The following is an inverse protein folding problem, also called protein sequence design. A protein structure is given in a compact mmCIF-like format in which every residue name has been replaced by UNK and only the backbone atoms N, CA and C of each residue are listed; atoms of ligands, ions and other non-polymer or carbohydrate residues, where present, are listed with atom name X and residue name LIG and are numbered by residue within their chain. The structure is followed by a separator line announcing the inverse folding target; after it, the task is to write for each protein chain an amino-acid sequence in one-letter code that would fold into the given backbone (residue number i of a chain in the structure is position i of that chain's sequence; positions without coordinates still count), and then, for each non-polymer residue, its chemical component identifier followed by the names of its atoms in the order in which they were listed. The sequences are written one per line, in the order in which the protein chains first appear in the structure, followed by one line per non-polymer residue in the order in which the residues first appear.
data_IF_818158723424
#
_entry.id   IF_818158723424
#
_cell.length_a   1.000
_cell.length_b   1.000
_cell.length_c   1.000
_cell.angle_alpha   90.00
_cell.angle_beta   90.00
_cell.angle_gamma   90.00
#
_symmetry.space_group_name_H-M   'P 1'
#
loop_
_entity.id
_entity.type
_entity.pdbx_description
1 polymer ?
#
# COMPACT_ATOMS: atom_id res chain seq x y z
N UNK A 1 17.85 -9.43 -26.25
CA UNK A 1 16.73 -9.50 -25.01
C UNK A 1 15.44 -8.76 -25.01
N UNK A 2 14.52 -9.51 -25.83
CA UNK A 2 13.23 -8.79 -26.71
C UNK A 2 12.06 -9.65 -26.20
N UNK A 3 12.21 -10.52 -25.47
CA UNK A 3 11.06 -11.69 -25.04
C UNK A 3 10.14 -11.40 -24.28
N UNK A 4 8.93 -11.55 -24.34
CA UNK A 4 7.93 -11.41 -23.60
C UNK A 4 7.52 -9.73 -23.04
N UNK A 5 7.24 -8.91 -23.59
CA UNK A 5 6.67 -7.52 -23.16
C UNK A 5 4.94 -7.56 -22.67
N UNK A 6 4.46 -8.33 -23.81
CA UNK A 6 2.99 -8.84 -23.63
C UNK A 6 2.85 -9.57 -22.92
N UNK A 7 2.79 -10.71 -22.52
CA UNK A 7 3.22 -11.94 -21.26
C UNK A 7 3.25 -11.15 -19.60
N UNK A 8 4.46 -10.49 -19.63
CA UNK A 8 4.64 -9.63 -18.65
C UNK A 8 3.72 -8.80 -18.35
N UNK A 9 2.82 -7.74 -19.34
CA UNK A 9 1.89 -6.99 -18.77
C UNK A 9 1.06 -7.41 -18.46
N UNK A 10 0.44 -8.76 -18.93
CA UNK A 10 -0.86 -9.49 -18.78
C UNK A 10 -0.64 -9.56 -17.01
N UNK A 11 0.81 -10.40 -16.50
CA UNK A 11 0.58 -11.00 -15.86
C UNK A 11 0.74 -9.91 -14.22
N UNK A 12 1.57 -8.54 -14.97
CA UNK A 12 1.24 -7.29 -13.98
C UNK A 12 0.08 -6.74 -13.66
N UNK A 13 -0.75 -7.50 -14.75
CA UNK A 13 -1.97 -6.34 -14.68
C UNK A 13 -3.07 -7.52 -13.72
N UNK A 14 -2.55 -9.12 -13.75
CA UNK A 14 -3.54 -9.66 -13.00
C UNK A 14 -2.93 -9.64 -11.82
N UNK A 15 -1.76 -9.54 -11.32
CA UNK A 15 -1.29 -9.41 -9.92
C UNK A 15 -1.79 -8.07 -9.10
N UNK A 16 -2.02 -6.77 -9.71
CA UNK A 16 -2.70 -5.72 -9.55
C UNK A 16 -4.27 -5.27 -9.04
N UNK A 17 -5.21 -5.95 -10.23
CA UNK A 17 -6.70 -7.02 -9.76
C UNK A 17 -6.64 -7.93 -9.20
N UNK A 18 -5.68 -8.53 -8.34
CA UNK A 18 -5.50 -9.44 -7.11
C UNK A 18 -5.20 -8.24 -5.75
N UNK A 19 -4.46 -7.72 -6.14
CA UNK A 19 -4.12 -7.07 -4.53
C UNK A 19 -4.97 -5.95 -4.56
N UNK A 20 -5.07 -4.35 -5.48
CA UNK A 20 -5.82 -3.26 -5.39
C UNK A 20 -7.44 -3.72 -5.53
N UNK A 21 -7.97 -5.08 -6.12
CA UNK A 21 -9.19 -5.10 -6.14
C UNK A 21 -9.78 -4.52 -7.57
N UNK A 22 -9.08 -3.29 -7.50
CA UNK A 22 -9.60 -2.46 -8.87
C UNK A 22 -8.59 -2.33 -10.24
N UNK A 23 -8.90 -1.75 -11.54
CA UNK A 23 -8.05 -1.40 -12.45
C UNK A 23 -7.25 -0.18 -12.23
N UNK A 24 -7.62 0.58 -11.37
CA UNK A 24 -7.04 2.34 -11.24
C UNK A 24 -5.94 2.35 -10.71
N UNK A 25 -5.36 1.48 -10.56
CA UNK A 25 -3.78 2.05 -9.84
C UNK A 25 -3.08 1.00 -11.31
N UNK A 26 -4.04 0.42 -11.83
CA UNK A 26 -3.32 -0.48 -12.77
C UNK A 26 -3.29 0.67 -14.35
N UNK A 27 -4.37 1.27 -14.08
CA UNK A 27 -4.76 2.43 -15.15
C UNK A 27 -3.38 3.69 -15.27
N UNK A 28 -3.64 4.27 -13.81
CA UNK A 28 -2.77 5.10 -13.32
C UNK A 28 -1.64 5.45 -13.53
N UNK A 29 -0.48 4.14 -13.55
CA UNK A 29 0.87 3.52 -14.22
C UNK A 29 0.80 3.38 -15.63
N UNK A 30 -0.52 2.89 -16.21
CA UNK A 30 -0.60 2.58 -17.77
C UNK A 30 0.80 3.10 -18.19
N UNK A 31 0.83 4.55 -18.81
CA UNK A 31 1.99 5.11 -19.26
C UNK A 31 3.37 4.75 -19.19
N UNK A 32 3.39 4.48 -17.90
CA UNK A 32 4.93 3.92 -17.35
C UNK A 32 4.81 2.34 -18.05
N UNK A 33 3.93 1.44 -17.88
CA UNK A 33 3.65 0.06 -18.20
C UNK A 33 4.59 0.19 -19.71
N UNK A 34 3.72 1.18 -20.81
CA UNK A 34 3.60 0.87 -22.16
C UNK A 34 5.11 1.51 -22.12
N UNK A 35 5.77 2.05 -21.33
CA UNK A 35 6.91 2.65 -21.86
C UNK A 35 8.43 1.80 -21.46
N UNK A 36 8.20 0.76 -20.10
CA UNK A 36 9.09 0.40 -19.31
C UNK A 36 8.10 -0.46 -18.41
N UNK A 37 8.05 -1.34 -19.28
CA UNK A 37 6.80 -2.52 -18.70
C UNK A 37 8.08 -3.46 -17.75
N UNK A 38 9.32 -3.56 -18.02
CA UNK A 38 10.22 -4.25 -17.22
C UNK A 38 10.38 -3.57 -15.88
N UNK A 39 10.10 -2.33 -15.74
CA UNK A 39 10.57 -1.76 -14.11
C UNK A 39 9.59 -2.20 -13.10
N UNK A 40 8.11 -2.22 -14.09
CA UNK A 40 6.57 -2.28 -12.99
C UNK A 40 6.75 -3.95 -12.81
N UNK A 41 7.34 -4.41 -13.58
CA UNK A 41 7.09 -5.99 -13.60
C UNK A 41 8.03 -6.32 -12.46
N UNK A 42 9.55 -6.03 -12.25
CA UNK A 42 10.51 -6.40 -11.48
C UNK A 42 9.98 -5.55 -10.02
N UNK A 43 9.21 -4.58 -10.02
CA UNK A 43 8.91 -3.80 -8.89
C UNK A 43 7.50 -5.42 -8.55
N UNK A 44 7.04 -5.68 -9.35
CA UNK A 44 6.13 -6.37 -8.58
C UNK A 44 6.39 -7.66 -7.83
N UNK A 45 7.17 -8.35 -8.76
CA UNK A 45 8.27 -9.37 -7.89
C UNK A 45 8.65 -9.24 -6.97
N UNK A 46 9.52 -7.74 -6.66
CA UNK A 46 9.94 -7.60 -5.41
C UNK A 46 8.75 -7.56 -4.60
N UNK A 47 7.79 -6.68 -4.77
CA UNK A 47 6.53 -6.59 -3.75
C UNK A 47 5.78 -7.55 -3.89
N UNK A 48 6.12 -9.02 -4.29
CA UNK A 48 5.28 -10.53 -4.04
C UNK A 48 6.66 -10.64 -3.32
N UNK A 49 7.80 -10.92 -3.31
CA UNK A 49 8.45 -11.24 -2.45
C UNK A 49 8.82 -10.50 -1.06
N UNK A 50 7.97 -9.64 -0.77
CA UNK A 50 8.13 -9.46 0.69
C UNK A 50 6.89 -9.09 1.04
N UNK A 51 5.88 -8.89 0.53
CA UNK A 51 4.26 -9.24 0.89
C UNK A 51 3.98 -10.19 0.89
N UNK A 52 4.34 -11.22 -0.04
CA UNK A 52 3.69 -12.55 0.45
C UNK A 52 3.36 -13.20 1.45
N UNK A 53 2.76 -14.18 1.81
CA UNK A 53 2.32 -14.73 2.86
C UNK A 53 2.66 -16.29 2.80
N UNK A 54 3.66 -16.76 2.34
CA UNK A 54 4.16 -18.78 2.48
C UNK A 54 4.82 -18.57 4.04
N UNK A 55 4.39 -19.89 4.31
CA UNK A 55 4.68 -20.61 5.74
C UNK A 55 5.96 -20.02 5.90
N UNK A 56 7.29 -19.32 5.43
CA UNK A 56 8.57 -18.94 6.33
C UNK A 56 8.58 -17.51 6.49
N UNK A 57 7.23 -16.41 6.11
CA UNK A 57 7.11 -15.72 6.78
C UNK A 57 6.80 -15.30 7.90
N UNK A 58 7.56 -14.44 9.00
CA UNK A 58 7.73 -13.88 10.64
C UNK A 58 6.60 -13.15 10.65
N UNK A 59 6.22 -12.41 9.84
CA UNK A 59 5.36 -10.99 9.96
C UNK A 59 4.08 -11.01 9.40
N UNK A 60 2.98 -11.12 9.79
CA UNK A 60 1.35 -11.57 9.68
C UNK A 60 1.13 -10.18 8.44
N UNK A 61 0.53 -10.53 7.50
CA UNK A 61 0.10 -9.53 6.55
C UNK A 61 -0.61 -8.12 7.10
N UNK A 62 -0.99 -7.98 8.26
CA UNK A 62 -1.70 -6.97 8.90
C UNK A 62 -0.42 -5.93 9.43
N UNK A 63 1.03 -6.83 9.95
CA UNK A 63 1.73 -6.27 11.08
C UNK A 63 2.81 -5.40 9.42
N UNK A 64 3.26 -6.11 8.22
CA UNK A 64 3.60 -5.62 7.49
C UNK A 64 2.67 -4.49 6.78
N UNK A 65 1.50 -4.36 6.78
CA UNK A 65 1.06 -2.81 6.21
C UNK A 65 0.63 -1.84 7.13
N UNK A 66 0.78 -2.35 8.26
CA UNK A 66 1.39 -0.95 9.43
C UNK A 66 2.98 -0.14 9.63
N UNK A 67 3.40 -1.42 9.32
CA UNK A 67 4.92 -0.72 9.47
C UNK A 67 5.15 -0.18 7.54
N UNK A 68 4.41 -0.50 6.72
CA UNK A 68 4.38 0.53 5.56
C UNK A 68 3.93 1.65 5.83
N UNK A 69 2.83 1.77 6.48
CA UNK A 69 2.00 2.65 6.47
C UNK A 69 2.47 3.31 7.35
N UNK A 70 3.24 3.11 8.65
CA UNK A 70 4.45 3.87 9.40
C UNK A 70 5.31 5.15 8.51
N UNK A 71 5.72 3.82 7.86
CA UNK A 71 7.12 4.41 7.03
C UNK A 71 6.65 5.87 6.06
N UNK A 72 5.38 5.35 5.43
CA UNK A 72 4.66 6.38 4.25
C UNK A 72 3.92 7.48 5.12
N UNK A 73 3.53 7.62 5.97
CA UNK A 73 3.60 8.72 7.11
C UNK A 73 4.68 9.58 7.77
N UNK A 74 5.87 8.58 8.44
CA UNK A 74 7.08 9.33 8.20
C UNK A 74 7.94 10.05 7.36
N UNK A 75 7.93 9.43 6.01
CA UNK A 75 8.66 10.00 4.78
C UNK A 75 8.06 10.67 3.97
N UNK A 76 7.04 10.66 3.66
CA UNK A 76 5.99 11.14 2.44
C UNK A 76 5.07 12.15 2.87
N UNK A 77 5.47 13.47 2.48
CA UNK A 77 4.95 15.05 2.40
C UNK A 77 4.62 15.48 0.87
N UNK A 78 3.38 14.81 0.89
CA UNK A 78 2.79 14.91 -0.35
C UNK A 78 1.02 15.51 -0.70
N UNK A 79 0.85 16.10 -1.23
CA UNK A 79 -0.72 16.43 -2.19
C UNK A 79 -0.66 15.47 -3.25
N UNK A 80 -1.30 14.42 -3.52
CA UNK A 80 -2.14 13.62 -2.39
C UNK A 80 -1.64 12.29 -1.50
N UNK A 81 -1.80 12.81 -0.27
CA UNK A 81 -1.12 11.73 0.36
C UNK A 81 -1.04 10.70 -0.07
N UNK A 82 -0.81 9.34 0.09
CA UNK A 82 -0.86 7.69 0.28
C UNK A 82 -1.65 7.19 0.79
N UNK A 83 -2.96 6.84 0.84
CA UNK A 83 -3.97 6.42 1.76
C UNK A 83 -4.11 4.93 1.26
N UNK A 84 -3.62 4.20 0.90
CA UNK A 84 -3.81 2.57 0.31
C UNK A 84 -3.49 1.91 1.47
N UNK A 85 -2.48 2.43 1.55
CA UNK A 85 -1.45 1.44 2.98
C UNK A 85 -2.53 1.06 4.38
N UNK A 86 -3.30 2.33 4.41
CA UNK A 86 -4.20 2.48 5.72
C UNK A 86 -5.33 1.36 5.53
N UNK A 87 -6.07 1.56 4.26
CA UNK A 87 -7.19 0.94 3.66
C UNK A 87 -6.55 -1.03 4.12
N UNK A 88 -5.45 -1.05 3.60
CA UNK A 88 -4.58 -2.62 2.90
C UNK A 88 -4.70 -2.66 4.46
N UNK A 89 -4.35 -1.79 5.33
CA UNK A 89 -3.94 -2.71 7.19
C UNK A 89 -5.17 -2.95 7.65
N UNK A 90 -6.55 -2.65 7.45
CA UNK A 90 -7.53 -2.44 7.81
C UNK A 90 -8.21 -4.00 7.17
N UNK A 91 -8.22 -3.89 5.88
CA UNK A 91 -8.16 -5.18 5.00
C UNK A 91 -7.61 -6.62 5.55
N UNK A 92 -6.41 -6.29 6.24
CA UNK A 92 -5.71 -7.20 6.87
C UNK A 92 -6.37 -7.79 7.63
N UNK A 93 -7.30 -6.63 8.80
CA UNK A 93 -7.29 -6.94 10.11
C UNK A 93 -6.58 -6.11 10.96
N UNK A 94 -6.11 -5.04 10.79
CA UNK A 94 -5.88 -4.04 11.77
C UNK A 94 -6.84 -2.71 12.00
N UNK A 95 -7.48 -2.66 13.41
CA UNK A 95 -8.50 -2.22 13.78
C UNK A 95 -7.68 -0.29 13.59
N UNK A 96 -8.90 0.46 13.41
CA UNK A 96 -8.78 1.80 13.75
C UNK A 96 -7.66 2.35 14.71
N UNK A 97 -7.71 1.81 15.67
CA UNK A 97 -6.92 2.38 16.82
C UNK A 97 -5.43 1.86 16.72
N UNK A 98 -5.35 0.71 16.36
CA UNK A 98 -3.93 0.36 15.47
C UNK A 98 -3.35 1.26 14.82
N UNK A 99 -3.57 1.30 13.92
CA UNK A 99 -3.41 2.77 12.77
C UNK A 99 -3.33 4.03 13.85
N UNK A 100 -3.98 4.42 14.54
CA UNK A 100 -3.84 5.63 15.12
C UNK A 100 -2.44 6.02 15.97
N UNK A 101 -2.29 4.51 16.69
CA UNK A 101 -0.99 4.83 17.38
C UNK A 101 -0.05 3.99 16.59
N UNK A 102 0.17 3.78 15.19
CA UNK A 102 0.94 3.60 14.23
C UNK A 102 1.49 5.21 13.91
N UNK A 103 0.12 5.84 13.57
CA UNK A 103 0.65 7.22 13.30
C UNK A 103 0.73 8.29 14.54
N UNK A 104 0.55 8.35 15.85
CA UNK A 104 0.91 8.33 17.32
C UNK A 104 2.43 8.80 17.06
N UNK A 105 3.01 7.03 16.83
CA UNK A 105 4.70 6.69 16.81
C UNK A 105 5.50 7.57 15.98
N UNK A 106 4.36 8.03 14.91
CA UNK A 106 5.25 9.23 13.66
C UNK A 106 5.20 10.75 13.94
N UNK A 107 4.23 11.06 14.63
CA UNK A 107 3.76 12.44 15.22
C UNK A 107 4.66 12.64 16.39
N UNK A 108 5.25 11.40 17.55
CA UNK A 108 6.35 12.07 18.16
C UNK A 108 7.34 12.12 17.79
N UNK A 109 7.55 10.91 16.69
CA UNK A 109 9.45 10.92 16.19
C UNK A 109 9.50 11.99 15.47
N UNK A 110 8.17 12.34 13.96
CA UNK A 110 8.71 13.06 13.12
C UNK A 110 8.02 14.88 13.11
N UNK A 111 7.24 14.94 14.24
CA UNK A 111 6.84 16.02 14.66
C UNK A 111 5.54 16.35 13.92
N UNK A 112 4.53 17.47 14.48
CA UNK A 112 3.42 17.57 13.50
C UNK A 112 3.30 17.60 12.45
N UNK A 113 3.80 17.83 11.10
CA UNK A 113 3.96 17.82 9.88
C UNK A 113 3.96 16.28 9.51
N UNK A 114 4.40 15.46 10.29
CA UNK A 114 3.85 14.21 9.80
C UNK A 114 2.67 13.58 9.92
N UNK A 115 1.94 14.18 10.59
CA UNK A 115 0.32 13.87 11.00
C UNK A 115 -0.65 15.03 10.31
N UNK A 116 0.13 16.00 10.01
CA UNK A 116 -0.55 17.17 8.91
C UNK A 116 -0.68 16.62 7.83
N UNK A 117 0.42 16.06 7.42
CA UNK A 117 0.77 16.70 5.93
C UNK A 117 -0.24 14.54 5.08
N UNK A 118 0.05 13.68 6.01
CA UNK A 118 -0.03 12.30 5.60
C UNK A 118 -0.98 11.43 6.71
N UNK A 119 -0.63 11.39 8.23
CA UNK A 119 -1.38 10.97 8.92
C UNK A 119 -3.08 11.44 9.23
N UNK A 120 -3.24 11.86 8.95
CA UNK A 120 -4.55 12.55 8.87
C UNK A 120 -5.30 12.27 7.65
N UNK A 121 -4.91 11.87 6.82
CA UNK A 121 -5.84 11.47 5.77
C UNK A 121 -5.34 9.51 5.76
N UNK A 122 -4.58 9.68 6.04
CA UNK A 122 -4.34 7.66 6.60
C UNK A 122 -5.50 7.34 7.35
N UNK A 123 -5.34 8.22 8.70
CA UNK A 123 -6.36 7.89 9.46
C UNK A 123 -8.06 7.93 9.30
N UNK A 124 -8.09 8.92 8.11
CA UNK A 124 -9.53 9.21 7.65
C UNK A 124 -9.78 7.37 6.92
N UNK A 125 -8.77 7.36 5.87
CA UNK A 125 -9.17 6.45 5.29
C UNK A 125 -9.43 5.15 5.89
N UNK A 126 -8.84 4.40 7.11
CA UNK A 126 -8.84 3.42 8.32
C UNK A 126 -10.44 3.61 8.91
N UNK A 127 -10.21 4.72 8.74
CA UNK A 127 -12.02 5.00 9.09
C UNK A 127 -12.84 4.46 8.11
N UNK A 128 -12.85 5.40 7.30
CA UNK A 128 -14.06 4.90 6.34
C UNK A 128 -14.01 3.25 5.66
N UNK A 129 -12.74 2.55 5.45
CA UNK A 129 -12.40 1.48 5.15
C UNK A 129 -13.40 0.35 6.57
N UNK A 130 -12.94 0.73 7.67
CA UNK A 130 -13.85 0.11 9.03
C UNK A 130 -15.05 0.02 8.69
N UNK A 131 -15.83 1.03 8.17
CA UNK A 131 -17.02 1.47 7.88
C UNK A 131 -18.09 0.66 6.41
N UNK A 132 -16.90 0.51 5.86
CA UNK A 132 -17.25 -0.09 4.56
C UNK A 132 -17.00 -1.62 5.14
N UNK A 133 -16.12 -2.49 5.88
CA UNK A 133 -16.38 -3.64 6.64
C UNK A 133 -17.06 -3.95 7.70
N UNK A 134 -17.72 -3.23 8.32
CA UNK A 134 -18.97 -2.96 9.53
C UNK A 134 -18.42 -3.44 10.72
N UNK A 135 -17.56 -2.59 10.71
CA UNK A 135 -16.43 -2.70 12.22
C UNK A 135 -16.23 -1.38 12.59
N UNK A 136 -16.56 -0.12 12.61
CA UNK A 136 -16.46 1.13 12.97
C UNK A 136 -17.54 1.18 13.87
#
# INVERSE_FOLDING_TARGET
MATDKPARTAEVREYFRKVFKSDDVFNDIAPLIERCPEAVYHWAEARRAVLGDDAKTALSPKVKELVILGIEVATRKVNDPPMGHARMAVDAGATVQEVAEVIALCLLLGGMMTFRESGRFALKAAIERARELGRA
#
